data_IF_806282210314
#
_entry.id   IF_806282210314
#
_cell.length_a   1.000
_cell.length_b   1.000
_cell.length_c   1.000
_cell.angle_alpha   90.00
_cell.angle_beta   90.00
_cell.angle_gamma   90.00
#
_symmetry.space_group_name_H-M   'P 1'
#
loop_
_entity.id
_entity.type
_entity.pdbx_description
1 polymer ?
#
# COMPACT_ATOMS: atom_id res chain seq x y z
N UNK A 1 -3.81 -7.55 -26.90
CA UNK A 1 -2.77 -6.86 -26.02
C UNK A 1 -1.94 -8.58 -25.47
N UNK A 2 -0.68 -9.05 -25.85
CA UNK A 2 -0.74 -10.68 -25.19
C UNK A 2 -0.77 -10.69 -23.94
N UNK A 3 -1.07 -11.59 -23.58
CA UNK A 3 -1.19 -11.71 -21.69
C UNK A 3 0.15 -11.49 -21.16
N UNK A 4 1.28 -12.30 -21.88
CA UNK A 4 2.33 -11.74 -20.93
C UNK A 4 2.47 -10.38 -20.81
N UNK A 5 2.40 -9.44 -21.59
CA UNK A 5 2.42 -7.86 -21.62
C UNK A 5 1.60 -7.22 -20.84
N UNK A 6 0.15 -7.96 -19.98
CA UNK A 6 -1.01 -7.63 -18.99
C UNK A 6 0.03 -8.03 -18.09
N UNK A 7 0.77 -8.93 -17.57
CA UNK A 7 1.85 -9.39 -16.77
C UNK A 7 2.59 -8.30 -16.24
N UNK A 8 3.50 -8.02 -17.45
CA UNK A 8 4.79 -7.25 -17.19
C UNK A 8 4.55 -5.72 -17.17
N UNK A 9 3.02 -5.36 -17.59
CA UNK A 9 2.51 -3.58 -16.94
C UNK A 9 2.07 -4.05 -15.37
N UNK A 10 1.34 -4.80 -15.51
CA UNK A 10 0.58 -5.46 -13.64
C UNK A 10 1.60 -5.47 -13.34
N UNK A 11 3.30 -5.94 -12.92
CA UNK A 11 4.48 -6.08 -11.80
C UNK A 11 5.07 -5.13 -11.81
N UNK A 12 5.14 -4.02 -13.46
CA UNK A 12 5.22 -2.38 -12.98
C UNK A 12 4.85 -1.78 -12.24
N UNK A 13 3.10 -1.65 -12.41
CA UNK A 13 2.26 -0.66 -11.46
C UNK A 13 2.25 -1.44 -10.00
N UNK A 14 2.44 -2.83 -10.17
CA UNK A 14 2.80 -3.15 -8.75
C UNK A 14 3.88 -2.43 -7.89
N UNK A 15 4.63 -2.49 -8.43
CA UNK A 15 5.80 -2.10 -7.64
C UNK A 15 6.05 -0.57 -7.14
N UNK A 16 5.41 0.24 -8.06
CA UNK A 16 4.96 1.66 -7.97
C UNK A 16 4.09 2.34 -6.58
N UNK A 17 3.07 1.45 -6.33
CA UNK A 17 1.87 0.73 -5.93
C UNK A 17 2.62 0.79 -4.04
N UNK A 18 3.53 0.01 -4.04
CA UNK A 18 3.84 -0.85 -3.45
C UNK A 18 5.29 0.24 -2.58
N UNK A 19 5.92 0.66 -3.25
CA UNK A 19 6.83 2.06 -2.85
C UNK A 19 5.94 3.04 -2.52
N UNK A 20 4.34 3.22 -3.08
CA UNK A 20 3.74 4.08 -2.38
C UNK A 20 3.19 4.25 -1.26
N UNK A 21 3.06 3.00 -1.00
CA UNK A 21 2.17 2.42 0.57
C UNK A 21 3.52 2.70 1.54
N UNK A 22 4.58 1.91 1.10
CA UNK A 22 5.77 2.43 2.05
C UNK A 22 5.98 3.79 2.93
N UNK A 23 5.95 4.89 1.41
CA UNK A 23 6.37 5.88 1.67
C UNK A 23 5.12 6.58 2.62
N UNK A 24 3.69 6.45 2.86
CA UNK A 24 3.06 6.63 3.50
C UNK A 24 3.28 5.91 5.13
N UNK A 25 3.35 5.02 4.84
CA UNK A 25 3.81 4.30 6.59
C UNK A 25 5.29 5.43 6.86
N UNK A 26 6.33 5.53 6.35
CA UNK A 26 7.37 6.27 6.68
C UNK A 26 6.89 7.74 6.75
N UNK A 27 5.59 8.05 6.27
CA UNK A 27 5.27 9.68 6.70
C UNK A 27 4.68 9.70 7.96
N UNK A 28 3.89 8.43 8.23
CA UNK A 28 3.40 8.72 9.51
C UNK A 28 4.09 8.27 10.81
N UNK A 29 5.14 7.96 10.37
CA UNK A 29 6.69 7.35 11.88
C UNK A 29 7.09 8.86 11.96
N UNK A 30 7.17 9.87 10.49
CA UNK A 30 8.30 10.70 10.63
C UNK A 30 7.02 11.98 11.27
N UNK A 31 5.89 11.99 11.37
CA UNK A 31 5.32 12.56 11.49
C UNK A 31 4.47 12.59 13.25
N UNK A 32 4.76 11.38 13.48
CA UNK A 32 4.54 10.91 15.01
C UNK A 32 5.84 11.45 15.83
N UNK A 33 6.56 10.90 15.21
CA UNK A 33 7.90 11.64 15.86
C UNK A 33 8.31 13.28 15.74
N UNK A 34 7.92 13.73 14.97
CA UNK A 34 7.52 14.88 15.29
C UNK A 34 7.00 15.59 16.38
N UNK A 35 5.66 15.50 16.38
CA UNK A 35 5.06 15.62 17.63
C UNK A 35 5.59 14.81 18.52
N UNK A 36 6.12 13.67 18.96
CA UNK A 36 6.64 13.52 20.43
C UNK A 36 7.58 14.64 20.46
N UNK A 37 8.46 14.71 19.53
CA UNK A 37 9.78 15.57 19.41
C UNK A 37 9.41 17.22 20.25
N UNK A 38 8.38 17.59 19.71
CA UNK A 38 7.31 18.82 19.59
C UNK A 38 6.63 18.95 21.23
N UNK A 39 6.50 17.87 21.64
CA UNK A 39 6.29 18.16 23.44
C UNK A 39 7.18 18.20 23.67
N UNK A 40 8.06 16.77 23.98
CA UNK A 40 9.68 16.90 24.65
C UNK A 40 10.61 18.30 24.62
N UNK A 41 10.51 18.65 23.26
CA UNK A 41 11.55 19.91 23.71
C UNK A 41 10.69 21.11 24.64
N UNK A 42 9.27 21.27 24.53
CA UNK A 42 8.62 22.30 25.36
C UNK A 42 9.08 22.09 26.63
N UNK A 43 8.41 20.97 26.75
CA UNK A 43 8.88 20.58 28.45
C UNK A 43 9.60 21.00 28.76
N UNK A 44 11.03 20.33 28.32
CA UNK A 44 12.55 20.92 28.29
C UNK A 44 12.67 22.53 28.56
N UNK A 45 12.19 23.15 27.32
CA UNK A 45 12.82 24.97 27.43
C UNK A 45 11.40 25.27 28.89
N UNK A 46 10.68 24.82 29.45
CA UNK A 46 10.06 24.87 30.82
C UNK A 46 8.66 25.60 29.93
N UNK A 47 8.14 26.00 28.86
CA UNK A 47 7.08 26.42 28.14
C UNK A 47 5.68 25.88 28.30
N UNK A 48 4.71 26.35 28.95
CA UNK A 48 3.92 25.94 29.07
C UNK A 48 2.22 25.19 28.21
N UNK A 49 1.35 24.62 28.53
CA UNK A 49 0.71 23.36 27.70
C UNK A 49 0.03 24.53 26.64
N UNK A 50 -0.82 25.34 26.70
CA UNK A 50 -1.43 26.20 25.87
C UNK A 50 -0.09 26.57 24.66
N UNK A 51 0.59 27.38 24.75
CA UNK A 51 1.39 27.82 23.56
C UNK A 51 1.98 27.12 22.66
N UNK A 52 1.99 25.33 22.89
CA UNK A 52 2.24 24.78 21.66
C UNK A 52 0.96 23.51 21.24
N UNK A 53 0.31 23.86 21.89
CA UNK A 53 -0.89 23.36 21.22
C UNK A 53 -1.73 23.39 19.49
N UNK A 54 -1.71 24.53 19.06
CA UNK A 54 -1.60 25.04 18.34
C UNK A 54 -0.90 24.18 16.96
N UNK A 55 0.10 24.33 17.22
CA UNK A 55 1.27 23.19 16.32
C UNK A 55 1.00 21.68 16.21
N UNK A 56 0.77 21.58 17.38
CA UNK A 56 0.48 19.91 17.66
C UNK A 56 -1.07 19.61 16.92
N UNK A 57 -1.81 20.63 16.75
CA UNK A 57 -3.11 20.35 16.34
C UNK A 57 -2.85 20.34 14.54
N UNK A 58 -1.80 21.24 14.37
CA UNK A 58 -1.46 21.24 12.50
C UNK A 58 -0.84 19.74 12.53
N UNK A 59 0.15 19.17 13.02
CA UNK A 59 0.78 17.98 12.76
C UNK A 59 -0.43 16.59 12.78
N UNK A 60 -1.10 17.11 13.65
CA UNK A 60 -2.47 16.20 14.06
C UNK A 60 -3.34 15.78 12.67
N UNK A 61 -3.44 17.00 11.83
CA UNK A 61 -4.23 17.49 10.71
C UNK A 61 -3.47 17.04 9.61
N UNK A 62 -1.82 16.92 9.71
CA UNK A 62 -1.15 16.38 8.74
C UNK A 62 -1.07 14.96 8.50
N UNK A 63 -1.25 14.34 10.33
CA UNK A 63 -0.86 12.77 9.76
C UNK A 63 -2.80 12.05 9.73
N UNK A 64 -3.57 12.75 9.96
CA UNK A 64 -4.63 12.74 9.19
C UNK A 64 -4.77 12.61 7.86
N UNK A 65 -4.33 13.54 7.16
CA UNK A 65 -3.83 13.31 5.73
C UNK A 65 -3.36 12.92 5.10
N UNK A 66 -1.85 11.63 5.60
CA UNK A 66 -1.25 10.82 5.64
C UNK A 66 -1.93 9.63 5.77
N UNK A 67 -2.62 9.36 6.68
CA UNK A 67 -3.39 8.12 6.98
C UNK A 67 -4.23 7.87 6.08
N UNK A 68 -5.57 8.97 5.35
CA UNK A 68 -6.62 9.06 4.48
C UNK A 68 -5.57 8.49 3.34
N UNK A 69 -4.68 9.55 2.95
CA UNK A 69 -3.79 9.62 1.72
C UNK A 69 -3.46 8.02 1.17
N UNK A 70 -2.60 7.45 1.99
CA UNK A 70 -2.70 5.41 2.20
C UNK A 70 -3.67 4.97 2.00
N UNK A 71 -4.68 4.85 2.77
CA UNK A 71 -5.75 4.34 2.87
C UNK A 71 -6.13 4.54 0.92
N UNK A 72 -6.26 5.38 0.35
CA UNK A 72 -6.94 5.81 -0.71
C UNK A 72 -5.93 4.81 -1.86
N UNK A 73 -4.25 4.87 -1.41
CA UNK A 73 -3.13 4.07 -2.36
C UNK A 73 -3.69 2.73 -1.75
N UNK A 74 -4.27 2.23 -0.83
CA UNK A 74 -4.47 0.96 -0.38
C UNK A 74 -5.75 0.55 -1.71
N UNK A 75 -6.52 1.33 -1.44
CA UNK A 75 -7.74 1.00 -2.32
C UNK A 75 -7.43 0.73 -4.18
N UNK A 76 -6.51 2.20 -4.48
CA UNK A 76 -6.18 1.68 -5.87
C UNK A 76 -5.58 0.52 -5.96
N UNK A 77 -4.55 -0.16 -5.25
CA UNK A 77 -3.88 -1.39 -5.08
C UNK A 77 -5.25 -2.30 -5.90
N UNK A 78 -6.34 -2.78 -4.91
CA UNK A 78 -6.99 -3.62 -5.20
C UNK A 78 -7.73 -3.11 -6.46
N UNK A 79 -8.26 -2.06 -6.63
CA UNK A 79 -8.96 -1.71 -8.23
C UNK A 79 -8.20 -2.18 -8.82
N UNK A 80 -7.12 -1.80 -9.00
CA UNK A 80 -5.59 -1.83 -10.54
C UNK A 80 -5.74 -3.62 -9.89
N UNK A 81 -5.47 -4.09 -9.03
CA UNK A 81 -5.77 -5.79 -9.11
C UNK A 81 -6.73 -6.90 -9.74
N UNK A 82 -7.80 -6.28 -9.28
CA UNK A 82 -9.29 -5.91 -9.84
C UNK A 82 -8.91 -6.02 -11.64
N UNK A 83 -8.51 -5.00 -11.77
CA UNK A 83 -8.66 -4.93 -13.95
C UNK A 83 -7.23 -5.21 -14.33
N UNK A 84 -6.87 -6.07 -13.34
CA UNK A 84 -5.74 -6.86 -14.10
C UNK A 84 -6.11 -7.90 -14.16
N UNK A 85 -6.80 -8.65 -12.77
CA UNK A 85 -7.00 -10.31 -12.95
C UNK A 85 -8.19 -10.45 -13.96
N UNK A 86 -9.26 -9.13 -14.28
CA UNK A 86 -9.95 -9.41 -15.42
C UNK A 86 -9.43 -9.69 -16.53
N UNK A 87 -8.63 -8.84 -16.77
CA UNK A 87 -7.73 -8.93 -18.17
C UNK A 87 -6.75 -10.30 -18.64
N UNK A 88 -6.60 -10.51 -17.48
CA UNK A 88 -5.57 -11.75 -17.60
C UNK A 88 -6.81 -13.38 -17.10
N UNK A 89 -7.86 -12.97 -17.22
CA UNK A 89 -9.02 -14.27 -17.23
C UNK A 89 -8.65 -15.12 -16.15
N UNK A 90 -8.59 -14.16 -14.92
CA UNK A 90 -8.33 -14.54 -13.62
C UNK A 90 -7.45 -15.14 -13.01
N UNK A 91 -5.87 -15.07 -13.95
CA UNK A 91 -4.98 -15.41 -13.80
C UNK A 91 -3.48 -14.62 -12.73
N UNK A 92 -4.17 -14.04 -12.22
CA UNK A 92 -3.65 -13.00 -11.59
C UNK A 92 -3.30 -13.76 -9.84
N UNK A 93 -1.83 -14.09 -9.86
CA UNK A 93 -1.53 -14.90 -8.09
C UNK A 93 -1.88 -13.64 -7.41
N UNK A 94 -2.86 -13.66 -6.14
CA UNK A 94 -2.84 -12.50 -4.95
C UNK A 94 -1.42 -12.10 -4.67
N UNK A 95 -0.99 -11.17 -4.50
CA UNK A 95 -0.08 -10.12 -3.56
C UNK A 95 0.59 -10.71 -2.58
N UNK A 96 0.59 -11.73 -2.17
CA UNK A 96 1.41 -12.18 -0.63
C UNK A 96 2.42 -12.49 -1.30
N UNK A 97 3.42 -12.60 -0.18
CA UNK A 97 4.93 -13.18 -0.36
C UNK A 97 5.08 -14.59 -1.05
N UNK A 98 3.46 -15.35 -0.59
CA UNK A 98 3.32 -16.54 -1.19
C UNK A 98 3.05 -16.95 -2.72
N UNK A 99 2.24 -15.38 -3.28
CA UNK A 99 1.64 -15.65 -4.35
C UNK A 99 2.56 -14.85 -5.69
N UNK A 100 3.78 -14.00 -4.79
CA UNK A 100 4.67 -14.16 -5.52
C UNK A 100 5.66 -14.93 -5.90
N UNK A 101 5.81 -15.89 -5.09
CA UNK A 101 6.30 -17.29 -5.06
C UNK A 101 5.39 -18.37 -5.73
N UNK A 102 4.38 -18.15 -6.08
CA UNK A 102 3.66 -19.08 -7.10
C UNK A 102 3.52 -18.46 -8.49
N UNK A 103 3.65 -17.03 -8.16
CA UNK A 103 3.56 -16.70 -9.73
C UNK A 103 5.41 -17.01 -10.60
N UNK A 104 5.98 -17.97 -10.01
CA UNK A 104 7.12 -18.79 -10.63
C UNK A 104 7.46 -19.84 -10.56
N UNK A 105 5.67 -20.46 -10.22
CA UNK A 105 5.59 -21.73 -10.34
C UNK A 105 4.96 -21.87 -11.86
N UNK A 106 5.25 -23.23 -12.76
CA UNK A 106 4.92 -23.43 -14.19
C UNK A 106 3.36 -23.97 -14.12
N UNK A 107 2.29 -22.85 -14.16
CA UNK A 107 1.01 -23.20 -14.41
C UNK A 107 0.12 -24.14 -14.74
N UNK A 108 0.53 -25.29 -13.97
CA UNK A 108 -0.47 -26.37 -13.95
C UNK A 108 -1.60 -26.16 -13.90
N UNK A 109 -2.08 -26.27 -15.29
CA UNK A 109 -3.97 -26.46 -15.52
C UNK A 109 -4.44 -27.93 -15.42
N UNK A 110 -4.55 -27.78 -14.55
CA UNK A 110 -5.72 -29.60 -14.39
C UNK A 110 -6.29 -29.98 -15.23
N UNK A 111 -5.56 -30.76 -16.23
CA UNK A 111 -6.49 -31.47 -17.77
C UNK A 111 -7.65 -31.55 -16.59
N UNK A 112 -9.26 -31.06 -17.33
CA UNK A 112 -10.38 -31.44 -17.05
C UNK A 112 -10.60 -32.96 -17.39
N UNK A 113 -11.02 -33.99 -16.57
CA UNK A 113 -11.31 -35.42 -17.07
C UNK A 113 -12.46 -34.91 -18.05
N UNK A 114 -12.40 -35.03 -18.96
CA UNK A 114 -13.84 -35.60 -20.02
C UNK A 114 -14.25 -36.89 -19.55
N UNK A 115 -14.71 -36.78 -18.39
CA UNK A 115 -16.00 -37.89 -18.17
C UNK A 115 -17.01 -38.12 -19.31
N UNK A 116 -16.23 -39.14 -20.15
CA UNK A 116 -17.08 -39.70 -21.27
C UNK A 116 -18.52 -40.45 -21.09
N UNK A 117 -19.45 -39.71 -21.41
CA UNK A 117 -21.32 -40.23 -21.57
C UNK A 117 -21.24 -41.54 -21.14
#
# INVERSE_FOLDING_TARGET
MSDTKVHEIASEVTDLILAAEQAADNAVVAIANLMAGTVQARRRAGVIGATGQPTLLRLKRALDRVIDGGSDVIRVHGELHGHYAERANGDLHPYTAEGLARRNEPSVVPLRKVEDR
#
